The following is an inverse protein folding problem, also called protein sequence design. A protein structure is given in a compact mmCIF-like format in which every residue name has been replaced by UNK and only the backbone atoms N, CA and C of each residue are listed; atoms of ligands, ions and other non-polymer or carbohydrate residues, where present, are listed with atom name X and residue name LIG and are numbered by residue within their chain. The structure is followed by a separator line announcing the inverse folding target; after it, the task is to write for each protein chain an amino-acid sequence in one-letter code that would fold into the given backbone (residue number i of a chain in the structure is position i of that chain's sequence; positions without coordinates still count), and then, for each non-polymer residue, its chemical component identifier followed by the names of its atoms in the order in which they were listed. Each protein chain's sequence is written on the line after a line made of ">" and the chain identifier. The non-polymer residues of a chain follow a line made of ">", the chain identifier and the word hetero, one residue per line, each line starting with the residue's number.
data_IF_232209317764
#
_entry.id   IF_232209317764
#
_cell.length_a   1.000
_cell.length_b   1.000
_cell.length_c   1.000
_cell.angle_alpha   90.00
_cell.angle_beta   90.00
_cell.angle_gamma   90.00
#
_symmetry.space_group_name_H-M   'P 1'
#
loop_
_entity.id
_entity.type
_entity.pdbx_description
1 polymer ?
#
# COMPACT_ATOMS: atom_id res chain seq x y z
N UNK A 1 -18.89 7.95 35.04
CA UNK A 1 -18.33 8.56 34.17
C UNK A 1 -17.63 7.29 32.93
N UNK A 2 -18.76 6.94 32.07
CA UNK A 2 -18.75 5.89 30.75
C UNK A 2 -18.85 6.48 29.59
N UNK A 3 -18.03 8.00 29.29
CA UNK A 3 -18.49 8.61 28.08
C UNK A 3 -18.05 7.64 27.10
N UNK A 4 -18.95 7.84 25.72
CA UNK A 4 -18.72 7.33 24.42
C UNK A 4 -17.08 7.28 24.14
N UNK A 5 -17.18 8.39 24.73
CA UNK A 5 -15.32 9.24 23.86
C UNK A 5 -14.12 7.97 24.69
N UNK A 6 -14.40 7.79 25.98
CA UNK A 6 -13.70 6.82 26.85
C UNK A 6 -13.58 5.34 26.25
N UNK A 7 -14.98 4.98 25.90
CA UNK A 7 -14.37 3.42 25.07
C UNK A 7 -13.94 3.51 23.68
N UNK A 8 -13.97 4.64 23.08
CA UNK A 8 -13.37 4.77 21.71
C UNK A 8 -11.97 4.66 22.11
N UNK A 9 -11.71 5.90 23.01
CA UNK A 9 -10.08 6.06 23.21
C UNK A 9 -9.46 4.82 23.67
N UNK A 10 -10.02 3.93 24.33
CA UNK A 10 -9.65 2.40 24.42
C UNK A 10 -9.88 1.61 23.16
N UNK A 11 -10.61 1.81 22.74
CA UNK A 11 -10.64 0.64 21.79
C UNK A 11 -9.29 1.20 20.74
N UNK A 12 -9.21 2.13 20.37
CA UNK A 12 -8.09 2.83 19.59
C UNK A 12 -6.84 2.28 19.76
N UNK A 13 -6.64 2.50 21.19
CA UNK A 13 -4.97 2.23 22.00
C UNK A 13 -5.31 0.59 22.17
N UNK A 14 -6.66 -0.49 21.99
CA UNK A 14 -5.91 -1.75 21.79
C UNK A 14 -5.70 -1.85 20.59
N UNK A 15 -6.23 -1.13 19.24
CA UNK A 15 -5.99 -1.44 17.73
C UNK A 15 -4.02 -1.15 17.88
N UNK A 16 -3.95 0.20 18.36
CA UNK A 16 -2.40 0.35 18.30
C UNK A 16 -1.23 -0.79 18.87
N UNK A 17 -2.24 -1.28 19.92
CA UNK A 17 -1.07 -2.58 20.59
C UNK A 17 -1.17 -3.70 19.84
N UNK A 18 -2.71 -4.05 19.00
CA UNK A 18 -3.04 -4.80 18.19
C UNK A 18 -1.60 -5.19 17.14
N UNK A 19 -2.10 -3.76 16.47
CA UNK A 19 -1.16 -3.65 15.46
C UNK A 19 0.62 -4.19 15.20
N UNK A 20 1.14 -3.94 16.26
CA UNK A 20 2.09 -3.83 17.26
C UNK A 20 2.73 -5.57 17.40
N UNK A 21 1.83 -6.58 16.94
CA UNK A 21 1.29 -8.27 16.92
C UNK A 21 1.42 -8.94 16.08
N UNK A 22 0.94 -8.06 14.98
CA UNK A 22 1.32 -8.23 13.59
C UNK A 22 2.13 -8.70 13.32
N UNK A 23 2.18 -10.05 11.89
CA UNK A 23 3.35 -10.72 11.80
C UNK A 23 3.56 -10.10 10.53
N UNK A 24 4.55 -9.01 10.47
CA UNK A 24 5.41 -7.90 9.70
C UNK A 24 5.87 -8.85 8.33
N UNK A 25 6.44 -10.09 8.54
CA UNK A 25 6.34 -11.39 7.27
C UNK A 25 5.09 -11.43 6.54
N UNK A 26 4.14 -11.51 7.16
CA UNK A 26 2.87 -11.48 6.03
C UNK A 26 2.07 -10.54 6.17
N UNK A 27 1.37 -9.55 6.57
CA UNK A 27 0.54 -8.40 6.79
C UNK A 27 1.10 -7.30 6.99
N UNK A 28 2.59 -6.65 6.35
CA UNK A 28 2.99 -5.70 6.21
C UNK A 28 2.47 -4.49 5.89
N UNK A 29 1.58 -4.55 4.57
CA UNK A 29 0.25 -3.64 4.32
C UNK A 29 -0.81 -3.31 4.84
N UNK A 30 -1.26 -4.16 5.51
CA UNK A 30 -2.07 -4.08 6.65
C UNK A 30 -1.59 -3.14 7.66
N UNK A 31 -0.64 -3.96 8.57
CA UNK A 31 -0.01 -3.48 9.30
C UNK A 31 0.21 -1.47 9.26
N UNK A 32 0.75 -1.24 7.67
CA UNK A 32 0.86 -0.06 7.51
C UNK A 32 0.10 1.02 7.40
N UNK A 33 -1.45 0.24 6.87
CA UNK A 33 -2.87 1.39 6.49
C UNK A 33 -3.22 1.84 8.19
N UNK A 34 -3.06 0.75 9.33
CA UNK A 34 -3.11 1.24 10.41
C UNK A 34 -2.24 2.09 10.81
N UNK A 35 -1.61 1.68 11.12
CA UNK A 35 -0.07 3.18 11.47
C UNK A 35 -0.12 4.33 10.91
N UNK A 36 -0.61 4.46 9.95
CA UNK A 36 -0.40 5.57 9.37
C UNK A 36 -2.50 6.38 9.20
N UNK A 37 -3.03 5.63 10.61
CA UNK A 37 -4.39 5.71 9.85
C UNK A 37 -5.33 6.27 8.87
N UNK A 38 -5.36 5.53 8.11
CA UNK A 38 -5.71 5.79 7.15
C UNK A 38 -6.94 5.35 7.25
N UNK A 39 -8.21 5.89 6.81
CA UNK A 39 -9.95 5.94 6.50
C UNK A 39 -10.33 4.31 5.70
N UNK A 40 -11.22 3.93 5.91
CA UNK A 40 -11.51 2.77 4.78
C UNK A 40 -11.53 3.04 3.42
N UNK A 41 -11.97 4.37 3.02
CA UNK A 41 -12.16 4.87 1.56
C UNK A 41 -10.68 4.90 1.41
N UNK A 42 -9.78 5.68 1.99
CA UNK A 42 -8.25 5.82 1.85
C UNK A 42 -7.50 4.85 1.46
N UNK A 43 -7.73 3.51 2.36
CA UNK A 43 -7.44 2.61 2.18
C UNK A 43 -7.68 1.61 0.70
N UNK A 44 -8.98 1.89 0.66
CA UNK A 44 -9.63 1.48 -0.68
C UNK A 44 -9.16 1.97 -1.52
N UNK A 45 -8.68 3.27 -2.08
CA UNK A 45 -8.75 3.94 -3.13
C UNK A 45 -6.91 3.05 -3.05
N UNK A 46 -6.22 3.02 -2.20
CA UNK A 46 -4.65 2.55 -3.04
C UNK A 46 -5.20 0.82 -3.38
N UNK A 47 -5.81 0.47 -2.82
CA UNK A 47 -5.77 -0.79 -3.65
C UNK A 47 -6.63 -0.75 -5.09
N UNK A 48 -7.88 0.25 -5.46
CA UNK A 48 -8.10 0.57 -6.69
C UNK A 48 -6.98 1.13 -7.61
N UNK A 49 -6.13 2.04 -7.16
CA UNK A 49 -4.73 2.57 -7.62
C UNK A 49 -4.16 1.35 -8.15
N UNK A 50 -4.24 0.62 -7.15
CA UNK A 50 -3.25 -0.81 -7.62
C UNK A 50 -3.82 -1.60 -8.34
N UNK A 51 -5.13 -1.99 -8.77
CA UNK A 51 -6.56 -2.34 -9.74
C UNK A 51 -5.95 -1.90 -10.85
N UNK A 52 -6.01 -0.70 -11.10
CA UNK A 52 -5.72 0.00 -12.95
C UNK A 52 -4.47 0.15 -12.97
N UNK A 53 -3.24 0.30 -12.30
CA UNK A 53 -1.90 0.12 -12.68
C UNK A 53 -1.63 -1.21 -13.08
N UNK A 54 -2.20 -2.49 -12.23
CA UNK A 54 -2.44 -4.02 -12.78
C UNK A 54 -2.56 -4.04 -13.95
N UNK A 55 -4.20 -3.57 -14.34
CA UNK A 55 -4.71 -3.68 -15.81
C UNK A 55 -3.79 -3.11 -16.50
N UNK A 56 -3.62 -2.04 -16.55
CA UNK A 56 -2.72 -1.25 -17.44
C UNK A 56 -0.92 -1.93 -17.74
N UNK A 57 -0.72 -2.27 -16.74
CA UNK A 57 0.86 -3.15 -17.09
C UNK A 57 0.40 -4.71 -17.85
N UNK A 58 -0.46 -5.16 -17.97
CA UNK A 58 -1.04 -6.06 -18.50
C UNK A 58 -1.39 -5.98 -19.93
N UNK A 59 -1.72 -4.95 -19.96
CA UNK A 59 -2.09 -4.44 -21.29
C UNK A 59 -1.07 -3.89 -22.06
N UNK A 60 0.12 -3.21 -21.49
CA UNK A 60 1.06 -2.89 -22.01
C UNK A 60 2.15 -3.90 -22.26
N UNK A 61 2.06 -4.87 -21.54
CA UNK A 61 3.02 -6.17 -21.79
C UNK A 61 2.26 -7.03 -22.95
N UNK A 62 0.93 -6.86 -23.29
CA UNK A 62 0.15 -7.14 -23.93
C UNK A 62 0.62 -6.67 -25.86
N UNK A 63 0.67 -6.09 -25.45
CA UNK A 63 1.03 -4.91 -26.61
C UNK A 63 2.77 -4.89 -27.10
N UNK A 64 2.97 -5.62 -25.64
CA UNK A 64 4.62 -5.81 -26.31
C UNK A 64 5.39 -4.43 -25.94
N UNK A 65 5.25 -3.25 -25.08
CA UNK A 65 5.94 -2.74 -23.92
C UNK A 65 7.30 -3.81 -23.27
N UNK A 66 7.72 -2.94 -23.15
CA UNK A 66 9.16 -3.22 -22.08
C UNK A 66 9.68 -2.44 -20.94
N UNK A 67 9.19 -1.30 -21.47
CA UNK A 67 9.72 -0.11 -20.30
C UNK A 67 8.27 0.50 -19.54
N UNK A 68 8.30 0.45 -17.76
CA UNK A 68 7.26 0.80 -17.33
C UNK A 68 7.35 2.01 -16.56
N UNK A 69 7.93 2.84 -16.49
CA UNK A 69 8.60 3.80 -15.88
C UNK A 69 7.33 5.00 -15.61
N UNK A 70 7.33 4.95 -15.51
CA UNK A 70 5.47 5.89 -16.01
C UNK A 70 4.80 5.29 -15.28
N UNK A 71 4.51 3.99 -14.78
CA UNK A 71 3.30 3.53 -14.24
C UNK A 71 3.92 4.14 -12.43
N UNK A 72 5.46 3.78 -12.39
CA UNK A 72 6.02 4.11 -10.88
C UNK A 72 5.55 5.41 -10.83
N UNK A 73 5.46 6.17 -11.89
CA UNK A 73 5.42 7.96 -11.54
C UNK A 73 4.07 7.62 -11.23
N UNK A 74 3.15 7.34 -11.73
CA UNK A 74 1.59 7.21 -11.78
C UNK A 74 1.27 7.32 -10.42
N UNK A 75 1.90 5.69 -10.09
CA UNK A 75 1.77 5.66 -8.70
C UNK A 75 2.29 6.35 -7.80
N UNK A 76 3.07 7.04 -7.43
CA UNK A 76 3.73 8.08 -6.52
C UNK A 76 3.06 9.30 -6.60
N UNK A 77 2.34 9.77 -8.02
CA UNK A 77 1.79 10.64 -7.61
C UNK A 77 -0.13 10.53 -7.37
N UNK A 78 -0.52 9.29 -7.17
CA UNK A 78 -1.70 9.06 -6.68
C UNK A 78 -1.89 8.44 -5.47
N UNK A 79 -0.42 8.40 -4.65
CA UNK A 79 -0.83 7.56 -3.55
C UNK A 79 -0.87 8.58 -2.78
N UNK A 80 -1.61 7.78 -1.49
CA UNK A 80 -2.08 8.93 -0.12
C UNK A 80 -0.49 9.68 0.44
N UNK A 81 -0.73 11.09 0.86
CA UNK A 81 0.21 11.71 1.22
C UNK A 81 1.15 10.93 2.77
N UNK A 82 -0.29 10.65 3.46
CA UNK A 82 0.72 9.59 4.31
C UNK A 82 1.29 8.38 4.42
N UNK A 83 1.23 7.80 2.86
CA UNK A 83 2.29 6.56 2.71
C UNK A 83 3.51 6.91 2.44
N UNK A 84 4.59 6.50 2.42
CA UNK A 84 5.80 6.62 1.59
C UNK A 84 5.48 5.58 0.46
N UNK A 85 5.94 6.26 -0.47
CA UNK A 85 5.99 5.39 -2.10
C UNK A 85 6.57 3.76 -1.82
N UNK A 86 7.97 3.98 -1.17
CA UNK A 86 8.55 2.64 -0.92
C UNK A 86 8.37 1.83 -0.27
N UNK A 87 8.18 2.18 0.94
CA UNK A 87 7.64 1.75 1.79
C UNK A 87 6.12 1.26 1.90
N UNK A 88 5.36 1.51 0.82
CA UNK A 88 4.10 0.99 0.47
C UNK A 88 4.43 -0.64 -0.48
N UNK A 89 5.37 -0.06 -1.61
CA UNK A 89 5.83 -0.85 -2.55
C UNK A 89 6.23 -2.62 -1.95
N UNK A 90 7.09 -2.31 -1.10
CA UNK A 90 7.60 -3.01 -0.17
C UNK A 90 6.74 -4.11 0.69
N UNK A 91 5.43 -3.01 1.46
CA UNK A 91 4.83 -3.69 2.12
C UNK A 91 3.93 -4.59 1.13
N UNK A 92 3.32 -4.09 0.11
CA UNK A 92 2.48 -4.58 -1.09
C UNK A 92 2.95 -5.65 -1.30
N UNK A 93 3.95 -5.97 -2.19
CA UNK A 93 4.94 -6.87 -2.37
C UNK A 93 5.46 -8.04 -1.33
N UNK A 94 5.84 -7.74 -0.11
CA UNK A 94 6.16 -8.59 0.96
C UNK A 94 4.82 -9.49 1.82
N UNK A 95 3.54 -8.52 1.45
CA UNK A 95 2.73 -9.13 1.82
C UNK A 95 1.99 -10.56 0.53
N UNK A 96 2.58 -10.28 -0.67
CA UNK A 96 1.87 -10.90 -1.52
C UNK A 96 1.17 -9.93 -2.36
N UNK A 97 0.19 -9.22 -2.72
CA UNK A 97 -0.54 -8.39 -3.20
C UNK A 97 0.26 -7.58 -4.66
N UNK A 98 -0.67 -7.72 -5.64
CA UNK A 98 0.13 -7.03 -6.92
C UNK A 98 0.94 -7.19 -7.28
N UNK A 99 1.64 -8.38 -7.29
CA UNK A 99 3.26 -9.03 -6.98
C UNK A 99 3.62 -8.85 -8.58
N UNK A 100 2.97 -8.81 -9.63
CA UNK A 100 3.51 -8.74 -11.12
C UNK A 100 3.87 -6.62 -11.22
N UNK A 101 3.08 -5.84 -10.70
CA UNK A 101 3.20 -5.13 -10.54
C UNK A 101 4.67 -4.02 -9.37
N UNK A 102 4.47 -5.01 -8.55
CA UNK A 102 5.56 -4.64 -7.00
C UNK A 102 6.81 -4.51 -7.49
N UNK A 103 6.99 -6.01 -8.38
CA UNK A 103 8.25 -6.61 -8.77
C UNK A 103 8.77 -5.55 -9.75
N UNK A 104 7.74 -4.93 -10.84
CA UNK A 104 8.51 -3.79 -12.23
C UNK A 104 8.91 -2.47 -11.28
N UNK A 105 7.66 -1.97 -10.20
CA UNK A 105 8.26 -1.12 -9.54
C UNK A 105 9.26 -1.32 -8.35
N UNK A 106 9.74 -2.29 -8.27
CA UNK A 106 10.83 -2.30 -7.45
C UNK A 106 12.61 -2.57 -8.11
N UNK A 107 12.00 -3.02 -9.58
CA UNK A 107 13.18 -3.16 -10.51
C UNK A 107 12.94 -2.10 -11.11
N UNK A 108 12.85 -0.69 -11.53
CA UNK A 108 12.59 0.84 -12.06
C UNK A 108 13.20 1.30 -10.53
N UNK A 109 12.81 1.12 -9.30
CA UNK A 109 13.18 2.09 -8.37
C UNK A 109 14.95 1.53 -8.03
N UNK A 110 15.43 0.40 -8.25
CA UNK A 110 16.83 -0.28 -7.84
C UNK A 110 17.84 0.95 -9.52
N UNK A 111 17.34 1.12 -10.42
CA UNK A 111 17.97 1.75 -11.63
C UNK A 111 17.87 3.29 -11.35
N UNK A 112 17.22 3.18 -10.23
CA UNK A 112 17.34 5.48 -10.08
C UNK A 112 17.58 5.78 -8.83
N UNK A 113 17.52 4.85 -8.01
CA UNK A 113 18.71 4.76 -6.37
C UNK A 113 19.97 4.13 -6.39
#
# INVERSE_FOLDING_TARGET
>A
MDSMDHRIERLEYYIQLLVKTVDMDRYPFYALLIDKGLSKEEGEEVMRICDELSEELATQKAQGFVTFDKLLALFAGQLNEKLDVHETIFALYEQGLYQELMEVFIDIMKHFD
#
